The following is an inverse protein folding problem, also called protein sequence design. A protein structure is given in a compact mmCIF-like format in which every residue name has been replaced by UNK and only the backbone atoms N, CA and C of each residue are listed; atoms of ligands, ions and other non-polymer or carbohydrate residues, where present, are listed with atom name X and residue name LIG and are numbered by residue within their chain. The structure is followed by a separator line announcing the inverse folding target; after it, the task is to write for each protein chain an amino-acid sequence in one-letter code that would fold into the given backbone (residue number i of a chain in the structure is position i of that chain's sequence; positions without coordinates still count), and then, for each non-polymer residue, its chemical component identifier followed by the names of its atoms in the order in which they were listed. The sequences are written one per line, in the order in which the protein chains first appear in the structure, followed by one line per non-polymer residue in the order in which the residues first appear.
data_IF_773222539691
#
_entry.id   IF_773222539691
#
_cell.length_a   1.000
_cell.length_b   1.000
_cell.length_c   1.000
_cell.angle_alpha   90.00
_cell.angle_beta   90.00
_cell.angle_gamma   90.00
#
_symmetry.space_group_name_H-M   'P 1'
#
loop_
_entity.id
_entity.type
_entity.pdbx_description
1 polymer ?
#
# COMPACT_ATOMS: atom_id res chain seq x y z
N UNK A 1 -17.32 55.70 4.76
CA UNK A 1 -16.44 54.36 5.55
C UNK A 1 -16.31 52.86 4.58
N UNK A 2 -15.35 52.93 3.16
CA UNK A 2 -15.50 52.12 1.93
C UNK A 2 -14.48 50.94 2.72
N UNK A 3 -15.64 49.70 3.11
CA UNK A 3 -15.08 48.51 3.23
C UNK A 3 -15.00 47.87 1.79
N UNK A 4 -13.74 48.48 0.93
CA UNK A 4 -13.65 47.64 0.12
C UNK A 4 -12.90 46.31 0.15
N UNK A 5 -14.05 45.48 0.23
CA UNK A 5 -13.60 43.91 0.57
C UNK A 5 -12.78 43.70 -1.37
N UNK A 6 -11.75 42.37 -0.95
CA UNK A 6 -10.85 42.68 -2.30
C UNK A 6 -11.98 41.58 -3.20
N UNK A 7 -11.93 42.18 -4.51
CA UNK A 7 -12.45 41.12 -5.17
C UNK A 7 -12.10 40.14 -5.48
N UNK A 8 -12.79 39.32 -4.35
CA UNK A 8 -12.75 37.91 -4.95
C UNK A 8 -12.58 37.05 -6.20
N UNK A 9 -11.23 36.78 -6.55
CA UNK A 9 -11.14 36.60 -7.91
C UNK A 9 -11.68 35.39 -8.30
N UNK A 10 -12.28 35.12 -9.09
CA UNK A 10 -13.43 33.71 -10.08
C UNK A 10 -12.71 32.99 -10.16
N UNK A 11 -11.25 33.22 -10.56
CA UNK A 11 -10.24 31.41 -10.65
C UNK A 11 -10.07 31.26 -9.17
N UNK A 12 -9.70 31.99 -8.39
CA UNK A 12 -9.75 31.50 -6.95
C UNK A 12 -10.86 30.76 -6.42
N UNK A 13 -12.09 31.53 -6.75
CA UNK A 13 -12.95 31.09 -6.60
C UNK A 13 -13.51 29.29 -7.27
N UNK A 14 -13.50 29.71 -7.91
CA UNK A 14 -13.74 27.59 -9.07
C UNK A 14 -12.36 27.05 -8.89
N UNK A 15 -10.93 27.22 -8.56
CA UNK A 15 -10.07 26.34 -8.12
C UNK A 15 -10.59 25.97 -6.42
N UNK A 16 -10.60 26.98 -5.58
CA UNK A 16 -10.92 26.44 -4.04
C UNK A 16 -12.18 25.32 -3.70
N UNK A 17 -13.17 25.61 -4.76
CA UNK A 17 -14.77 24.98 -5.03
C UNK A 17 -13.85 23.62 -5.81
N UNK A 18 -13.27 23.43 -6.70
CA UNK A 18 -12.60 22.52 -7.18
C UNK A 18 -11.83 21.73 -5.93
N UNK A 19 -10.90 22.06 -5.52
CA UNK A 19 -9.99 21.55 -4.69
C UNK A 19 -11.21 21.25 -3.42
N UNK A 20 -11.66 22.05 -2.84
CA UNK A 20 -13.08 21.75 -1.66
C UNK A 20 -13.84 20.79 -2.26
N UNK A 21 -14.46 20.16 -3.58
CA UNK A 21 -15.06 19.61 -4.06
C UNK A 21 -14.15 18.08 -4.30
N UNK A 22 -13.25 17.76 -4.36
CA UNK A 22 -12.25 16.78 -4.65
C UNK A 22 -12.11 16.24 -3.36
N UNK A 23 -12.00 17.21 -2.26
CA UNK A 23 -11.52 17.02 -1.06
C UNK A 23 -12.63 16.17 -0.48
N UNK A 24 -13.89 16.84 -0.67
CA UNK A 24 -15.12 15.75 -0.05
C UNK A 24 -15.60 14.98 -0.73
N UNK A 25 -15.13 14.68 -2.16
CA UNK A 25 -15.18 13.34 -2.75
C UNK A 25 -14.36 12.19 -2.35
N UNK A 26 -12.90 12.68 -1.99
CA UNK A 26 -12.25 11.81 -1.36
C UNK A 26 -12.27 11.40 -0.51
N UNK A 27 -12.46 12.35 0.52
CA UNK A 27 -12.92 11.72 2.23
C UNK A 27 -14.26 11.25 1.68
N UNK A 28 -15.08 11.27 1.37
CA UNK A 28 -16.66 10.37 1.04
C UNK A 28 -15.88 8.76 0.40
N UNK A 29 -15.00 8.93 -0.74
CA UNK A 29 -14.51 7.89 -1.31
C UNK A 29 -13.39 6.85 -0.25
N UNK A 30 -12.74 7.54 0.51
CA UNK A 30 -12.23 6.93 1.69
C UNK A 30 -12.73 6.49 3.06
N UNK A 31 -13.93 7.29 3.47
CA UNK A 31 -14.41 7.32 4.93
C UNK A 31 -14.25 5.77 5.01
N UNK A 32 -14.87 4.53 4.94
CA UNK A 32 -14.76 3.18 5.28
C UNK A 32 -13.94 2.97 5.72
N UNK A 33 -12.36 3.21 4.92
CA UNK A 33 -11.03 2.33 5.41
C UNK A 33 -10.84 3.43 6.52
N UNK A 34 -10.72 4.31 6.50
CA UNK A 34 -10.16 5.47 7.83
C UNK A 34 -11.01 5.03 9.00
N UNK A 35 -12.28 4.99 8.54
CA UNK A 35 -13.01 4.24 9.91
C UNK A 35 -12.49 3.45 10.85
N UNK A 36 -12.21 2.58 9.82
CA UNK A 36 -11.58 1.24 10.55
C UNK A 36 -10.34 1.38 10.88
N UNK A 37 -9.44 1.75 10.62
CA UNK A 37 -8.12 2.20 10.41
C UNK A 37 -7.68 2.90 11.76
N UNK A 38 -8.73 4.15 12.35
CA UNK A 38 -8.44 4.52 13.74
C UNK A 38 -9.09 4.37 14.78
N UNK A 39 -9.98 2.90 14.56
CA UNK A 39 -10.58 2.60 15.70
C UNK A 39 -9.65 1.69 16.74
N UNK A 40 -9.17 1.67 18.15
CA UNK A 40 -8.99 1.18 18.89
C UNK A 40 -10.24 0.38 19.77
N UNK A 41 -10.20 -1.02 19.69
CA UNK A 41 -11.01 -2.03 20.53
C UNK A 41 -12.49 -1.89 19.89
N UNK A 42 -13.10 -2.61 19.12
CA UNK A 42 -14.42 -2.93 18.69
C UNK A 42 -14.38 -4.07 17.84
N UNK A 43 -13.62 -5.16 18.16
CA UNK A 43 -14.24 -6.61 17.94
C UNK A 43 -15.37 -7.41 18.56
N UNK A 44 -15.88 -6.71 19.31
CA UNK A 44 -17.07 -7.26 20.09
C UNK A 44 -18.13 -6.64 20.32
N UNK A 45 -18.56 -5.64 19.73
CA UNK A 45 -19.63 -5.00 19.13
C UNK A 45 -19.37 -4.32 17.76
N UNK A 46 -19.24 -5.38 16.83
CA UNK A 46 -20.08 -5.24 15.53
C UNK A 46 -21.82 -4.41 15.21
N UNK A 47 -22.26 -3.33 15.08
CA UNK A 47 -23.52 -3.91 14.90
C UNK A 47 -23.85 -4.47 14.00
N UNK A 48 -25.25 -4.38 13.01
CA UNK A 48 -25.47 -5.29 12.27
C UNK A 48 -25.44 -4.25 11.04
N UNK A 49 -24.71 -3.39 10.74
CA UNK A 49 -24.56 -2.85 9.76
C UNK A 49 -24.18 -3.41 8.29
N UNK A 50 -24.50 -4.36 8.01
CA UNK A 50 -23.95 -5.48 6.86
C UNK A 50 -25.02 -4.97 6.01
N UNK A 51 -26.19 -4.35 6.35
CA UNK A 51 -27.00 -4.08 5.04
C UNK A 51 -26.94 -2.79 4.31
N UNK A 52 -25.78 -2.29 3.90
CA UNK A 52 -25.75 -0.96 3.50
C UNK A 52 -24.36 -1.31 2.02
N UNK A 53 -24.24 -2.18 1.87
CA UNK A 53 -22.43 -2.51 1.25
C UNK A 53 -23.03 -2.44 -0.65
N UNK A 54 -23.78 -1.44 -0.97
CA UNK A 54 -24.04 -1.39 -2.47
C UNK A 54 -23.94 0.13 -3.03
N UNK A 55 -22.58 0.85 -2.49
CA UNK A 55 -22.41 2.20 -3.26
C UNK A 55 -21.17 1.72 -3.90
N UNK A 56 -21.48 1.88 -5.25
CA UNK A 56 -20.31 1.32 -6.31
C UNK A 56 -19.59 2.51 -6.33
N UNK A 57 -18.39 2.71 -5.32
CA UNK A 57 -17.49 3.88 -5.38
C UNK A 57 -16.30 3.38 -6.18
N UNK A 58 -16.54 2.45 -6.43
CA UNK A 58 -15.42 2.25 -6.93
C UNK A 58 -14.56 2.98 -7.87
N UNK A 59 -15.34 3.44 -9.20
CA UNK A 59 -15.20 4.75 -10.61
C UNK A 59 -14.84 5.84 -9.81
N UNK A 60 -15.28 6.12 -8.48
CA UNK A 60 -14.79 7.29 -7.46
C UNK A 60 -13.75 7.41 -6.86
N UNK A 61 -13.62 6.19 -6.15
CA UNK A 61 -12.17 5.84 -5.81
C UNK A 61 -10.99 5.87 -6.49
N UNK A 62 -11.20 5.34 -7.90
CA UNK A 62 -10.38 5.00 -9.12
C UNK A 62 -10.10 6.57 -9.51
N UNK A 63 -10.47 7.27 -9.87
CA UNK A 63 -10.84 8.82 -10.27
C UNK A 63 -10.08 10.22 -9.19
N UNK A 64 -10.36 9.70 -8.07
CA UNK A 64 -9.40 10.52 -7.01
C UNK A 64 -8.47 10.04 -6.87
N UNK A 65 -7.92 8.67 -6.61
CA UNK A 65 -6.67 8.67 -6.59
C UNK A 65 -5.47 8.58 -7.37
N UNK A 66 -6.17 8.42 -8.67
CA UNK A 66 -5.24 8.51 -9.82
C UNK A 66 -5.14 10.18 -10.04
N UNK A 67 -5.52 11.27 -9.60
CA UNK A 67 -5.74 12.75 -9.53
C UNK A 67 -4.61 13.62 -8.18
N UNK A 68 -4.54 12.41 -7.34
CA UNK A 68 -4.20 13.03 -6.05
C UNK A 68 -2.56 12.31 -5.61
N UNK A 69 -1.65 13.54 -5.33
CA UNK A 69 -0.84 13.63 -4.68
C UNK A 69 -0.49 13.11 -3.15
N UNK A 70 0.04 12.84 -2.48
CA UNK A 70 0.62 11.69 -1.29
C UNK A 70 -0.41 13.09 -0.49
N UNK A 71 0.54 14.52 -0.88
CA UNK A 71 0.24 15.61 0.16
C UNK A 71 -1.25 16.15 0.00
N UNK A 72 -2.05 16.09 -0.89
CA UNK A 72 -3.37 16.19 -0.68
C UNK A 72 -4.29 15.05 -0.13
N UNK A 73 -3.70 13.85 -0.27
CA UNK A 73 -4.56 12.46 0.54
C UNK A 73 -4.35 12.89 1.96
N UNK A 74 -3.06 13.13 2.38
CA UNK A 74 -2.83 13.13 3.76
C UNK A 74 -3.54 14.45 4.54
N UNK A 75 -3.40 15.35 3.94
CA UNK A 75 -4.30 16.55 4.33
C UNK A 75 -6.20 15.93 3.50
N UNK A 76 -6.72 15.55 3.36
CA UNK A 76 -7.73 14.53 3.18
C UNK A 76 -8.03 13.89 4.32
N UNK A 77 -6.97 12.97 4.59
CA UNK A 77 -6.95 12.09 6.02
C UNK A 77 -7.42 12.88 7.37
N UNK A 78 -6.23 14.14 7.14
CA UNK A 78 -6.43 14.58 8.72
C UNK A 78 -7.51 15.30 9.04
N UNK A 79 -8.12 16.10 7.84
CA UNK A 79 -9.35 16.83 7.38
C UNK A 79 -10.78 15.99 7.77
N UNK A 80 -10.72 14.65 7.93
CA UNK A 80 -11.39 13.98 7.81
C UNK A 80 -11.30 13.38 9.25
N UNK A 81 -10.29 13.13 9.60
CA UNK A 81 -10.13 12.62 11.55
C UNK A 81 -10.80 13.91 12.62
N UNK A 82 -10.20 15.05 11.62
CA UNK A 82 -10.23 16.30 12.76
C UNK A 82 -11.92 16.45 12.14
N UNK A 83 -12.86 15.52 11.68
CA UNK A 83 -13.94 15.80 11.66
C UNK A 83 -14.82 14.76 12.50
N UNK A 84 -14.65 13.44 11.61
CA UNK A 84 -14.96 12.34 12.59
C UNK A 84 -14.25 11.31 13.23
N UNK A 85 -13.61 11.65 13.52
CA UNK A 85 -12.48 10.51 14.92
C UNK A 85 -11.65 11.50 15.92
N UNK A 86 -12.24 12.60 16.35
CA UNK A 86 -12.03 13.61 17.31
C UNK A 86 -11.49 12.32 18.50
N UNK A 87 -10.19 12.86 19.55
CA UNK A 87 -10.22 11.91 20.44
C UNK A 87 -10.00 10.62 20.08
N UNK A 88 -9.92 9.59 19.22
CA UNK A 88 -8.99 8.77 18.77
C UNK A 88 -8.10 8.61 18.12
N UNK A 89 -6.95 7.34 18.36
CA UNK A 89 -5.77 7.49 18.40
C UNK A 89 -5.31 6.06 17.39
N UNK A 90 -4.46 6.67 16.56
CA UNK A 90 -4.18 5.72 15.43
C UNK A 90 -3.62 4.31 15.81
N UNK A 91 -3.82 3.35 15.67
CA UNK A 91 -3.32 2.21 15.77
C UNK A 91 -2.02 1.37 14.89
N UNK A 92 -1.30 2.30 15.30
CA UNK A 92 0.05 1.55 14.45
C UNK A 92 -0.33 0.13 14.98
N UNK A 93 -1.00 -0.75 13.93
CA UNK A 93 -0.69 -2.18 14.06
C UNK A 93 0.63 -2.62 13.81
N UNK A 94 0.93 -3.17 14.63
CA UNK A 94 1.90 -3.84 14.69
C UNK A 94 2.30 -5.03 13.58
N UNK A 95 1.35 -5.61 13.22
CA UNK A 95 1.19 -7.10 12.64
C UNK A 95 1.12 -6.23 11.38
N UNK A 96 2.10 -6.57 9.96
CA UNK A 96 2.37 -7.36 9.13
C UNK A 96 1.57 -8.63 9.38
N UNK A 97 0.62 -9.24 9.84
CA UNK A 97 0.09 -10.49 9.69
C UNK A 97 0.42 -11.22 10.77
N UNK A 98 -0.33 -10.62 11.88
CA UNK A 98 -0.49 -11.75 13.43
C UNK A 98 1.41 -12.35 13.62
N UNK A 99 2.00 -12.13 13.16
CA UNK A 99 3.38 -12.79 14.01
C UNK A 99 4.28 -11.63 14.84
N UNK A 100 3.71 -11.58 16.10
CA UNK A 100 4.70 -11.67 17.14
C UNK A 100 6.11 -11.98 16.88
N UNK A 101 6.66 -11.37 15.88
CA UNK A 101 8.28 -11.29 15.67
C UNK A 101 8.67 -10.20 16.78
N UNK A 102 10.26 -10.51 17.27
CA UNK A 102 10.71 -9.61 18.11
C UNK A 102 11.23 -8.53 17.70
N UNK A 103 10.54 -7.70 16.04
CA UNK A 103 10.76 -7.58 14.95
C UNK A 103 10.55 -5.73 15.16
N UNK A 104 10.95 -5.42 16.45
CA UNK A 104 10.65 -3.79 16.66
C UNK A 104 12.43 -3.54 16.54
N UNK A 105 13.52 -4.78 15.72
CA UNK A 105 14.74 -4.63 15.95
C UNK A 105 14.77 -3.71 14.73
N UNK A 106 13.94 -3.34 13.80
CA UNK A 106 14.53 -2.98 12.16
C UNK A 106 13.66 -1.27 12.57
N UNK A 107 12.93 -1.35 12.96
CA UNK A 107 12.43 0.34 13.19
C UNK A 107 13.23 1.28 13.68
N UNK A 108 13.72 2.59 12.77
CA UNK A 108 14.21 3.66 13.20
C UNK A 108 13.88 4.09 14.97
N UNK A 109 14.53 4.71 15.72
CA UNK A 109 14.44 5.07 16.87
C UNK A 109 13.46 5.99 16.80
N UNK A 110 13.42 6.90 15.80
CA UNK A 110 12.10 7.95 15.26
C UNK A 110 10.79 7.36 15.52
N UNK A 111 10.81 5.79 14.79
CA UNK A 111 9.27 5.20 14.76
C UNK A 111 8.86 5.03 16.12
N UNK A 112 9.76 4.30 16.87
CA UNK A 112 9.28 4.01 18.57
C UNK A 112 8.98 4.84 19.29
N UNK A 113 9.51 5.84 19.40
CA UNK A 113 9.17 7.35 19.74
C UNK A 113 7.68 7.60 19.68
N UNK A 114 7.63 7.94 18.28
CA UNK A 114 6.48 8.17 17.74
C UNK A 114 5.15 7.09 18.26
N UNK A 115 5.34 5.72 18.26
CA UNK A 115 4.40 4.73 18.31
C UNK A 115 4.18 5.27 19.92
N UNK A 116 5.52 5.01 20.90
CA UNK A 116 5.15 5.28 22.61
C UNK A 116 4.61 6.27 22.51
N UNK A 117 4.68 7.61 21.82
CA UNK A 117 3.75 8.77 22.28
C UNK A 117 2.29 8.55 22.09
N UNK A 118 1.62 7.80 20.83
CA UNK A 118 0.58 7.55 20.58
C UNK A 118 -0.22 6.91 21.40
N UNK A 119 0.27 5.63 21.86
CA UNK A 119 0.43 4.55 22.99
C UNK A 119 0.25 5.59 24.42
N UNK A 120 0.94 6.51 24.69
CA UNK A 120 0.60 7.22 26.15
C UNK A 120 -0.33 7.99 25.71
N UNK A 121 -0.93 8.52 24.65
CA UNK A 121 -2.26 9.31 24.46
C UNK A 121 -1.72 10.62 24.84
N UNK A 122 -0.09 10.81 24.54
CA UNK A 122 0.59 12.13 24.91
C UNK A 122 0.57 13.03 23.27
N UNK A 123 -0.41 12.12 22.39
CA UNK A 123 -0.63 12.95 21.02
C UNK A 123 -1.67 12.64 20.31
N UNK A 124 -2.59 13.67 19.62
CA UNK A 124 -3.67 13.35 18.96
C UNK A 124 -3.34 13.19 17.52
N UNK A 125 -3.99 12.09 16.27
CA UNK A 125 -3.70 11.82 15.46
C UNK A 125 -3.21 13.00 14.47
N UNK A 126 -2.31 12.75 13.45
CA UNK A 126 -1.63 13.44 12.77
C UNK A 126 -1.08 12.44 11.53
N UNK A 127 -2.06 12.71 10.86
CA UNK A 127 -2.32 11.44 9.33
C UNK A 127 -0.63 11.77 9.00
N UNK A 128 -0.24 12.73 8.45
CA UNK A 128 1.32 13.26 8.47
C UNK A 128 2.39 12.55 8.89
N UNK A 129 2.18 12.49 10.26
CA UNK A 129 3.50 12.45 11.25
C UNK A 129 3.26 10.64 11.19
N UNK A 130 2.17 10.17 11.07
CA UNK A 130 1.58 8.60 11.54
C UNK A 130 2.32 8.16 10.10
N UNK A 131 2.23 8.56 8.87
CA UNK A 131 2.64 8.13 7.52
C UNK A 131 3.96 8.30 7.51
N UNK A 132 4.56 9.65 7.99
CA UNK A 132 6.37 9.65 7.76
C UNK A 132 6.93 8.41 8.41
N UNK A 133 6.39 8.10 10.00
CA UNK A 133 6.77 7.13 11.17
C UNK A 133 6.70 5.77 10.08
N UNK A 134 5.12 5.10 9.63
CA UNK A 134 5.35 4.23 8.82
C UNK A 134 6.01 3.82 8.09
N UNK A 135 6.45 5.10 6.82
CA UNK A 135 7.07 4.90 5.56
C UNK A 135 8.52 4.85 6.24
N UNK A 136 9.32 5.54 6.97
CA UNK A 136 10.76 5.70 7.56
C UNK A 136 10.64 4.13 7.82
N UNK A 137 10.07 3.55 8.90
CA UNK A 137 9.78 2.17 9.07
C UNK A 137 10.06 1.00 7.32
N UNK A 138 9.04 1.22 6.68
CA UNK A 138 8.73 0.29 5.58
C UNK A 138 10.43 0.33 4.35
N UNK A 139 10.84 1.74 4.80
CA UNK A 139 12.25 2.30 3.97
C UNK A 139 13.17 1.15 4.64
N UNK A 140 13.32 1.38 5.72
CA UNK A 140 14.37 0.17 6.53
C UNK A 140 14.18 -1.13 6.92
N UNK A 141 13.04 -1.50 6.52
CA UNK A 141 12.05 -3.38 6.78
C UNK A 141 12.68 -3.68 5.25
N UNK A 142 13.75 -4.84 5.96
CA UNK A 142 13.79 -5.95 4.39
C UNK A 142 12.89 -6.78 4.73
N UNK A 143 11.92 -7.26 3.93
CA UNK A 143 11.19 -8.90 4.09
C UNK A 143 12.49 -9.87 4.19
N UNK A 144 12.30 -10.80 4.71
CA UNK A 144 12.54 -11.75 4.49
C UNK A 144 11.45 -12.85 3.35
N UNK A 145 11.90 -13.52 2.77
CA UNK A 145 10.92 -14.15 1.48
C UNK A 145 10.00 -15.25 2.45
N UNK A 146 10.24 -15.55 3.06
CA UNK A 146 9.59 -16.34 4.16
C UNK A 146 8.45 -16.12 4.37
N UNK A 147 7.98 -13.91 4.62
CA UNK A 147 7.28 -13.78 4.95
C UNK A 147 6.43 -13.43 4.10
N UNK A 148 6.40 -13.58 2.89
CA UNK A 148 5.34 -13.71 1.35
C UNK A 148 4.22 -14.65 1.49
N UNK A 149 4.88 -15.94 1.85
CA UNK A 149 4.01 -17.14 1.74
C UNK A 149 2.63 -16.65 2.83
N UNK A 150 3.09 -15.99 3.79
CA UNK A 150 2.52 -16.32 4.79
C UNK A 150 1.56 -14.90 5.14
N UNK A 151 1.60 -13.98 4.77
CA UNK A 151 0.16 -12.97 4.83
C UNK A 151 -1.03 -13.35 4.58
N UNK A 152 -1.87 -14.26 5.09
CA UNK A 152 -2.92 -14.48 4.99
C UNK A 152 -3.73 -14.15 6.03
N UNK A 153 -4.49 -12.48 6.46
CA UNK A 153 -4.84 -12.05 7.53
C UNK A 153 -6.53 -12.33 7.56
N UNK A 154 -6.94 -12.50 8.58
CA UNK A 154 -8.32 -12.55 9.01
C UNK A 154 -9.33 -11.81 8.37
N UNK A 155 -10.76 -12.45 8.34
CA UNK A 155 -12.07 -11.92 7.48
C UNK A 155 -12.60 -10.64 8.18
N UNK A 156 -11.78 -9.50 7.19
CA UNK A 156 -12.31 -8.22 7.18
C UNK A 156 -13.57 -8.09 6.36
N UNK A 157 -14.14 -7.43 6.47
CA UNK A 157 -15.54 -6.89 5.92
C UNK A 157 -14.86 -6.52 4.27
N UNK A 158 -15.83 -7.04 2.92
CA UNK A 158 -15.59 -6.65 1.81
C UNK A 158 -15.98 -5.30 1.39
N UNK A 159 -14.37 -4.41 1.82
CA UNK A 159 -14.02 -3.35 0.94
C UNK A 159 -13.91 -2.98 -0.22
N UNK A 160 -14.23 -2.61 -0.88
CA UNK A 160 -13.79 -2.51 -2.39
C UNK A 160 -12.52 -1.63 -2.29
N UNK A 161 -10.90 -2.47 -2.37
CA UNK A 161 -9.97 -1.31 -2.41
C UNK A 161 -9.93 -0.68 -3.65
N UNK A 162 -9.48 0.67 -2.97
CA UNK A 162 -9.32 1.62 -4.54
C UNK A 162 -8.21 0.82 -5.72
N UNK A 163 -8.90 1.06 -7.36
CA UNK A 163 -7.83 -0.03 -7.82
C UNK A 163 -6.66 1.07 -8.28
N UNK A 164 -5.63 1.12 -8.09
CA UNK A 164 -4.28 0.78 -7.89
C UNK A 164 -3.77 1.76 -9.34
N UNK A 165 -3.43 3.05 -9.63
CA UNK A 165 -3.06 3.85 -11.23
C UNK A 165 -1.78 2.18 -11.78
N UNK A 166 -1.73 1.97 -12.74
CA UNK A 166 -1.43 1.15 -13.63
C UNK A 166 0.28 1.55 -13.33
N UNK A 167 0.39 2.36 -13.14
CA UNK A 167 1.79 3.03 -13.35
C UNK A 167 2.63 3.50 -11.53
N UNK A 168 1.93 2.78 -10.96
CA UNK A 168 1.76 2.96 -9.25
C UNK A 168 2.99 1.33 -9.41
N UNK A 169 2.01 0.47 -10.07
CA UNK A 169 2.37 -1.06 -9.74
C UNK A 169 4.00 -1.99 -11.09
N UNK A 170 3.60 -0.88 -12.15
CA UNK A 170 4.45 -1.33 -13.52
C UNK A 170 6.01 -0.58 -13.59
N UNK A 171 5.97 0.01 -12.51
CA UNK A 171 7.47 1.41 -12.41
C UNK A 171 7.69 2.04 -13.90
N UNK A 172 8.94 2.83 -13.92
CA UNK A 172 9.64 2.56 -12.62
C UNK A 172 9.18 3.85 -11.98
N UNK A 173 9.75 3.61 -10.31
CA UNK A 173 9.36 4.52 -9.35
C UNK A 173 9.99 5.90 -8.94
N UNK A 174 9.43 7.28 -9.25
CA UNK A 174 9.85 7.93 -8.22
C UNK A 174 9.46 8.04 -6.84
N UNK A 175 10.09 9.13 -5.93
CA UNK A 175 9.36 9.23 -4.49
C UNK A 175 8.38 9.47 -4.20
N UNK A 176 7.48 10.27 -5.13
CA UNK A 176 6.17 10.25 -5.44
C UNK A 176 5.30 9.01 -5.41
N UNK A 177 5.44 8.87 -6.25
CA UNK A 177 4.99 7.22 -6.57
C UNK A 177 5.04 5.91 -5.68
N UNK A 178 6.15 6.40 -4.73
CA UNK A 178 6.53 5.39 -4.02
C UNK A 178 5.18 5.55 -2.89
N UNK A 179 5.82 6.92 -2.55
CA UNK A 179 5.10 7.12 -0.98
C UNK A 179 3.70 6.43 -1.47
N UNK A 180 2.53 6.84 -2.52
CA UNK A 180 1.45 7.01 -3.02
C UNK A 180 1.19 5.48 -3.16
N UNK A 181 2.29 4.34 -3.43
CA UNK A 181 2.10 3.07 -3.46
C UNK A 181 2.12 2.35 -2.11
N UNK A 182 2.93 3.02 -1.40
CA UNK A 182 2.89 2.48 0.31
C UNK A 182 1.41 3.01 0.68
N UNK A 183 1.07 4.20 0.81
CA UNK A 183 -0.49 4.77 1.40
C UNK A 183 -1.42 3.94 1.00
N UNK A 184 -1.50 3.42 -0.67
CA UNK A 184 -2.29 2.38 -0.68
C UNK A 184 -2.43 0.91 -0.23
N UNK A 185 -0.80 0.73 -0.04
CA UNK A 185 -0.92 -0.87 0.88
C UNK A 185 -0.79 -0.62 2.14
N UNK A 186 -0.30 0.43 2.84
CA UNK A 186 -1.28 1.22 3.73
C UNK A 186 -2.46 0.84 4.36
N UNK A 187 -3.05 1.33 3.62
CA UNK A 187 -4.51 1.48 3.57
C UNK A 187 -5.27 0.05 3.64
N UNK A 188 -4.51 -0.88 2.90
CA UNK A 188 -5.25 -2.39 2.60
C UNK A 188 -4.46 -2.98 3.68
N UNK A 189 -4.78 -2.76 5.36
CA UNK A 189 -5.04 -3.67 6.36
C UNK A 189 -5.44 -4.57 6.03
N UNK A 190 -5.24 -6.17 5.95
CA UNK A 190 -6.10 -7.36 5.90
C UNK A 190 -6.53 -7.47 4.48
N UNK A 191 -5.92 -7.66 3.40
CA UNK A 191 -6.96 -8.07 2.45
C UNK A 191 -6.54 -9.43 2.25
N UNK A 192 -6.99 -10.50 1.92
CA UNK A 192 -6.78 -11.94 1.12
C UNK A 192 -5.54 -11.70 0.20
N UNK A 193 -4.78 -11.68 0.39
CA UNK A 193 -3.68 -11.54 -0.61
C UNK A 193 -4.10 -12.59 -1.66
N UNK A 194 -4.45 -13.81 -1.60
CA UNK A 194 -4.85 -14.63 -2.48
C UNK A 194 -6.34 -13.62 -3.95
N UNK A 195 -6.85 -13.05 -3.49
CA UNK A 195 -7.58 -12.22 -4.31
C UNK A 195 -6.79 -10.87 -5.00
N UNK A 196 -6.94 -11.21 -5.96
CA UNK A 196 -5.81 -9.39 -6.77
C UNK A 196 -6.03 -8.44 -6.29
N UNK A 197 -4.71 -8.06 -5.79
CA UNK A 197 -5.42 -7.07 -4.59
C UNK A 197 -5.75 -5.46 -5.43
N UNK A 198 -5.47 -5.15 -6.95
CA UNK A 198 -5.46 -4.10 -7.24
C UNK A 198 -6.27 -4.00 -8.39
N UNK A 199 -7.01 -5.16 -8.61
CA UNK A 199 -8.19 -5.28 -9.78
C UNK A 199 -7.30 -4.44 -11.17
N UNK A 200 -6.68 -5.59 -11.69
CA UNK A 200 -6.12 -5.25 -12.64
C UNK A 200 -6.49 -5.27 -13.88
N UNK A 201 -7.95 -5.55 -14.14
CA UNK A 201 -8.56 -5.84 -14.83
C UNK A 201 -8.28 -6.42 -16.32
N UNK A 202 -8.28 -6.48 -17.30
CA UNK A 202 -8.17 -6.91 -18.65
C UNK A 202 -7.03 -7.30 -18.73
N UNK A 203 -5.82 -6.81 -18.31
CA UNK A 203 -4.50 -6.34 -18.67
C UNK A 203 -3.77 -7.24 -17.38
N UNK A 204 -4.37 -7.69 -16.95
CA UNK A 204 -4.23 -8.72 -15.68
C UNK A 204 -2.32 -9.19 -15.37
N UNK A 205 -1.94 -10.03 -16.85
CA UNK A 205 -1.00 -10.44 -17.23
C UNK A 205 0.32 -9.59 -17.44
N UNK A 206 0.03 -8.58 -18.32
CA UNK A 206 0.54 -7.30 -18.67
C UNK A 206 1.19 -6.82 -17.49
N UNK A 207 0.39 -6.24 -16.37
CA UNK A 207 0.46 -5.48 -15.54
C UNK A 207 1.58 -6.39 -14.72
N UNK A 208 0.97 -7.39 -14.35
CA UNK A 208 2.01 -8.45 -13.43
C UNK A 208 3.27 -8.75 -14.03
N UNK A 209 3.66 -9.14 -15.25
CA UNK A 209 4.74 -9.42 -15.97
C UNK A 209 5.68 -7.86 -15.87
N UNK A 210 5.21 -6.66 -16.52
CA UNK A 210 5.51 -5.46 -16.34
C UNK A 210 6.01 -4.89 -14.72
N UNK A 211 5.67 -5.49 -14.31
CA UNK A 211 5.68 -5.13 -12.25
C UNK A 211 6.88 -6.22 -11.88
N UNK A 212 6.86 -7.56 -12.44
CA UNK A 212 8.21 -8.45 -12.17
C UNK A 212 9.47 -7.85 -12.70
N UNK A 213 9.37 -7.48 -14.13
CA UNK A 213 10.13 -6.80 -14.65
C UNK A 213 11.32 -5.91 -14.30
N UNK A 214 10.35 -4.57 -13.84
CA UNK A 214 10.82 -3.66 -13.32
C UNK A 214 11.34 -3.70 -11.86
N UNK A 215 10.37 -4.80 -10.96
CA UNK A 215 10.52 -4.85 -9.53
C UNK A 215 12.14 -5.70 -9.42
N UNK A 216 12.46 -6.48 -9.85
CA UNK A 216 12.80 -7.79 -9.67
C UNK A 216 13.91 -8.08 -10.83
N UNK A 217 13.40 -8.23 -12.12
CA UNK A 217 14.77 -8.62 -13.03
C UNK A 217 15.52 -7.12 -13.93
N UNK A 218 15.23 -5.94 -13.69
CA UNK A 218 15.88 -5.30 -14.37
C UNK A 218 16.23 -4.19 -13.49
N UNK A 219 15.85 -4.45 -12.17
CA UNK A 219 16.18 -3.06 -10.70
C UNK A 219 17.69 -3.26 -10.57
N UNK A 220 18.76 -2.80 -10.74
CA UNK A 220 20.01 -3.10 -10.75
C UNK A 220 20.13 -3.96 -9.08
N UNK A 221 19.27 -3.05 -7.89
CA UNK A 221 19.47 -3.43 -6.33
C UNK A 221 17.98 -3.16 -6.22
N UNK A 222 17.63 -4.34 -5.63
CA UNK A 222 16.23 -4.20 -5.05
C UNK A 222 15.22 -3.41 -3.99
N UNK A 223 14.22 -2.86 -4.39
CA UNK A 223 13.96 -1.89 -3.65
C UNK A 223 12.89 -2.33 -2.24
N UNK A 224 13.58 -2.18 -1.47
CA UNK A 224 12.93 -2.85 -0.08
C UNK A 224 11.57 -2.58 -0.07
N UNK A 225 10.65 -1.29 -0.07
CA UNK A 225 9.32 -0.59 -0.26
C UNK A 225 8.96 -1.40 -1.19
N UNK A 226 9.62 -1.54 -2.84
CA UNK A 226 8.98 -1.72 -3.91
C UNK A 226 8.32 -3.62 -3.52
N UNK A 227 9.48 -4.05 -3.07
CA UNK A 227 9.28 -5.85 -2.64
C UNK A 227 8.31 -5.66 -1.65
N UNK A 228 8.33 -5.08 -0.49
CA UNK A 228 7.25 -5.16 0.65
C UNK A 228 5.81 -4.44 0.10
N UNK A 229 5.97 -3.76 -0.46
CA UNK A 229 4.30 -3.26 -1.35
C UNK A 229 4.19 -4.03 -2.63
N UNK A 230 4.22 -4.96 -3.38
CA UNK A 230 3.45 -5.67 -4.23
C UNK A 230 4.47 -7.24 -4.50
N UNK A 231 5.23 -7.67 -4.02
CA UNK A 231 5.89 -9.02 -3.85
C UNK A 231 4.43 -10.18 -3.15
N UNK A 232 3.94 -10.54 -3.73
CA UNK A 232 2.81 -11.40 -3.22
C UNK A 232 2.11 -12.87 -3.91
N UNK A 233 1.71 -13.47 -3.70
CA UNK A 233 1.50 -14.61 -4.86
C UNK A 233 0.82 -14.41 -5.97
N UNK A 234 -0.25 -13.59 -5.56
CA UNK A 234 -1.02 -12.90 -7.15
C UNK A 234 -0.13 -12.45 -7.97
N UNK A 235 1.43 -12.01 -7.93
CA UNK A 235 1.66 -11.84 -9.00
C UNK A 235 2.54 -12.65 -9.75
N UNK A 236 2.37 -13.86 -9.44
CA UNK A 236 3.06 -15.36 -10.10
C UNK A 236 1.70 -16.29 -10.48
N UNK A 237 0.37 -15.92 -10.26
CA UNK A 237 -0.89 -16.66 -10.64
C UNK A 237 -1.06 -16.13 -12.49
N UNK A 238 -1.47 -16.80 -12.81
CA UNK A 238 -2.07 -17.20 -14.45
C UNK A 238 -1.17 -16.54 -15.08
N UNK A 239 -0.15 -16.70 -15.36
CA UNK A 239 1.03 -16.06 -16.01
C UNK A 239 1.03 -16.87 -17.32
N UNK A 240 1.15 -17.05 -18.56
CA UNK A 240 1.44 -18.28 -19.42
C UNK A 240 2.80 -18.63 -19.06
N UNK A 241 2.64 -19.47 -19.95
CA UNK A 241 4.20 -20.51 -19.83
C UNK A 241 5.34 -19.91 -20.40
N UNK A 242 5.11 -20.01 -21.21
CA UNK A 242 6.21 -18.89 -22.28
C UNK A 242 6.78 -17.72 -21.51
N UNK A 243 5.96 -16.90 -21.12
CA UNK A 243 6.32 -15.89 -20.52
C UNK A 243 6.99 -16.04 -19.32
N UNK A 244 6.39 -17.07 -18.03
CA UNK A 244 6.82 -17.38 -17.25
C UNK A 244 8.26 -17.92 -17.46
N UNK A 245 8.95 -19.07 -18.51
CA UNK A 245 10.35 -19.31 -19.14
C UNK A 245 11.12 -18.21 -18.93
N UNK A 246 10.61 -17.29 -19.99
CA UNK A 246 11.83 -15.81 -20.47
C UNK A 246 11.89 -15.41 -19.14
N UNK A 247 11.38 -15.11 -17.96
CA UNK A 247 11.43 -14.60 -16.99
C UNK A 247 12.35 -15.63 -15.96
N UNK A 248 12.38 -16.39 -15.88
CA UNK A 248 12.82 -17.51 -15.60
C UNK A 248 14.42 -17.91 -15.70
N UNK A 249 14.62 -17.44 -17.32
CA UNK A 249 15.93 -17.30 -17.71
C UNK A 249 16.87 -16.42 -17.12
N UNK A 250 16.20 -15.21 -17.71
CA UNK A 250 16.82 -14.12 -16.72
C UNK A 250 17.32 -13.91 -15.55
N UNK A 251 15.99 -14.65 -14.40
CA UNK A 251 16.48 -14.21 -13.54
C UNK A 251 17.59 -15.12 -13.11
N UNK A 252 17.58 -16.56 -13.25
CA UNK A 252 18.86 -17.54 -13.08
C UNK A 252 20.12 -17.08 -13.37
N UNK A 253 20.22 -16.27 -15.13
CA UNK A 253 21.37 -15.33 -15.21
C UNK A 253 21.54 -14.40 -14.08
N UNK A 254 20.50 -13.67 -13.98
CA UNK A 254 21.01 -12.33 -12.73
C UNK A 254 21.39 -13.07 -11.72
N UNK A 255 21.09 -14.35 -11.33
CA UNK A 255 21.34 -14.82 -9.53
C UNK A 255 22.52 -15.41 -10.21
N UNK A 256 23.46 -15.84 -10.97
CA UNK A 256 24.91 -16.17 -11.59
C UNK A 256 25.80 -14.84 -10.96
N UNK A 257 25.01 -13.42 -11.89
CA UNK A 257 25.92 -12.61 -11.70
C UNK A 257 26.42 -12.30 -10.07
N UNK A 258 25.28 -13.03 -9.22
CA UNK A 258 25.81 -12.65 -7.63
C UNK A 258 25.05 -11.27 -7.33
N UNK A 259 25.16 -11.14 -6.16
CA UNK A 259 24.44 -9.82 -5.05
C UNK A 259 24.85 -9.86 -3.70
N UNK A 260 23.87 -9.33 -2.98
CA UNK A 260 24.04 -9.08 -1.68
C UNK A 260 23.33 -10.38 -1.41
N UNK A 261 23.47 -11.02 -0.31
CA UNK A 261 22.49 -12.30 0.35
C UNK A 261 21.09 -12.46 0.38
N UNK A 262 20.65 -11.30 1.10
CA UNK A 262 19.18 -11.28 1.05
C UNK A 262 18.35 -10.90 -0.37
N UNK A 263 19.04 -10.26 -1.04
CA UNK A 263 18.35 -9.95 -2.72
C UNK A 263 18.64 -11.24 -3.16
N UNK A 264 19.26 -12.04 -2.75
CA UNK A 264 20.02 -13.47 -3.61
C UNK A 264 18.78 -14.38 -3.21
N UNK A 265 18.24 -13.76 -1.97
CA UNK A 265 17.06 -15.27 -1.04
C UNK A 265 15.70 -14.58 -2.20
N UNK A 266 15.86 -13.22 -2.50
CA UNK A 266 14.27 -12.77 -2.61
C UNK A 266 14.43 -13.16 -4.36
N UNK A 267 15.64 -12.86 -4.69
CA UNK A 267 15.30 -13.75 -6.57
C UNK A 267 15.16 -15.51 -6.51
N UNK A 268 15.80 -16.07 -5.79
CA UNK A 268 15.53 -17.24 -5.67
C UNK A 268 13.94 -18.06 -5.01
N UNK A 269 13.29 -16.83 -4.18
CA UNK A 269 12.44 -16.87 -3.83
C UNK A 269 11.52 -16.77 -5.32
N UNK A 270 11.35 -15.84 -6.15
CA UNK A 270 10.41 -15.82 -7.27
C UNK A 270 11.10 -16.90 -8.09
N UNK A 271 11.76 -17.55 -8.55
CA UNK A 271 12.49 -18.18 -9.03
C UNK A 271 11.06 -19.83 -8.71
N UNK A 272 11.15 -19.62 -7.53
CA UNK A 272 10.87 -20.80 -7.08
C UNK A 272 8.80 -21.00 -7.07
N UNK A 273 8.44 -19.53 -6.92
CA UNK A 273 7.38 -19.24 -7.46
C UNK A 273 6.53 -19.43 -8.91
N UNK A 274 7.32 -19.21 -9.52
CA UNK A 274 7.49 -19.08 -11.46
C UNK A 274 7.80 -20.57 -11.50
N UNK A 275 8.54 -21.13 -10.71
CA UNK A 275 8.69 -22.92 -11.48
C UNK A 275 7.94 -23.85 -10.88
N UNK A 276 6.90 -23.84 -11.71
CA UNK A 276 5.85 -25.07 -10.97
C UNK A 276 6.79 -26.48 -11.49
N UNK A 277 7.09 -26.73 -12.72
CA UNK A 277 7.77 -27.69 -13.27
C UNK A 277 9.10 -28.31 -12.81
N UNK A 278 9.71 -27.58 -11.86
CA UNK A 278 10.89 -28.00 -11.28
C UNK A 278 12.10 -28.04 -12.06
N UNK A 279 12.13 -27.04 -13.14
CA UNK A 279 13.15 -27.08 -14.41
C UNK A 279 14.22 -26.56 -13.79
N UNK A 280 14.16 -25.51 -12.95
CA UNK A 280 15.79 -24.80 -12.07
C UNK A 280 15.32 -24.87 -10.69
N UNK A 281 15.66 -25.89 -10.94
CA UNK A 281 15.88 -26.38 -8.93
C UNK A 281 17.38 -26.03 -8.76
N UNK A 282 17.96 -26.06 -9.21
CA UNK A 282 19.40 -25.42 -9.50
C UNK A 282 19.42 -24.38 -8.50
N UNK A 283 18.39 -23.62 -9.34
CA UNK A 283 18.41 -21.98 -8.77
C UNK A 283 17.40 -22.08 -7.41
N UNK A 284 16.70 -22.86 -7.00
CA UNK A 284 16.37 -22.47 -5.72
C UNK A 284 16.82 -22.43 -4.19
N UNK A 285 18.25 -22.34 -4.23
CA UNK A 285 19.20 -22.45 -3.04
C UNK A 285 20.12 -21.68 -3.12
#
# INVERSE_FOLDING_TARGET
MNLALPRSCHLLGAKLSGKTTLLRVFMTAFHDIWDVTLDKYVLDSRPEWKKYWRYNNADVQNEASIQADIDFILDAQQAWADKHALGRSFDHVNDWGGLSMDGTSYAPESYLQHVRQHSLGGVTFDARACFEADYDRALAYRVSPDNFAFVTIFEMPDLTPPVAPVNLITGPWNEEQKRRLFWLVRAKLLYDMKLEPLFLGPRAVEVKLACLDAAVISAEILDPLIINCLMGCWLFENLPQDAKHERLVQLCHRIDQGGEMLDMRILRFVVRELDHDKQFMAYYF
#
